data_IF_473916807791
#
_entry.id   IF_473916807791
#
_cell.length_a   1.000
_cell.length_b   1.000
_cell.length_c   1.000
_cell.angle_alpha   90.00
_cell.angle_beta   90.00
_cell.angle_gamma   90.00
#
_symmetry.space_group_name_H-M   'P 1'
#
loop_
_entity.id
_entity.type
_entity.pdbx_description
1 polymer ?
#
# COMPACT_ATOMS: atom_id res chain seq x y z
N UNK A 1 4.77 -2.85 0.81
CA UNK A 1 5.47 -4.18 0.25
C UNK A 1 4.37 -5.16 -0.33
N UNK A 2 4.92 -5.97 -1.60
CA UNK A 2 3.65 -7.01 -2.24
C UNK A 2 3.60 -8.37 -1.11
N UNK A 3 2.17 -8.77 -1.06
CA UNK A 3 2.17 -10.06 -0.43
C UNK A 3 1.48 -9.68 1.21
N UNK A 4 1.68 -8.22 1.60
CA UNK A 4 0.85 -7.61 2.87
C UNK A 4 -0.57 -7.14 2.90
N UNK A 5 -0.90 -7.89 2.22
CA UNK A 5 -2.24 -7.81 1.69
C UNK A 5 -3.26 -6.26 1.05
N UNK A 6 -2.39 -5.51 0.96
CA UNK A 6 -3.03 -3.92 0.43
C UNK A 6 -4.31 -3.89 -0.32
N UNK A 7 -4.65 -4.97 -1.85
CA UNK A 7 -5.49 -4.86 -2.41
C UNK A 7 -6.53 -5.71 -1.70
N UNK A 8 -6.37 -6.74 -1.02
CA UNK A 8 -7.37 -7.55 -0.44
C UNK A 8 -8.18 -6.71 0.88
N UNK A 9 -7.52 -5.92 1.25
CA UNK A 9 -7.87 -4.52 2.41
C UNK A 9 -8.71 -3.61 1.73
N UNK A 10 -8.04 -3.27 0.54
CA UNK A 10 -9.14 -1.98 -0.44
C UNK A 10 -10.53 -2.88 -0.57
N UNK A 11 -10.09 -4.07 -1.30
CA UNK A 11 -11.74 -4.92 -1.60
C UNK A 11 -12.35 -4.68 -0.68
N UNK A 12 -11.93 -5.37 0.30
CA UNK A 12 -13.00 -5.41 1.70
C UNK A 12 -13.59 -4.34 2.15
N UNK A 13 -12.63 -3.24 2.26
CA UNK A 13 -12.91 -1.66 3.10
C UNK A 13 -14.12 -1.33 1.73
N UNK A 14 -13.58 -1.33 0.12
CA UNK A 14 -15.04 -1.24 -0.72
C UNK A 14 -15.90 -1.78 -0.88
N UNK A 15 -16.29 -2.71 0.03
CA UNK A 15 -17.47 -3.70 0.08
C UNK A 15 -18.42 -3.49 1.02
N UNK A 16 -18.16 -2.60 2.03
CA UNK A 16 -18.11 -1.84 3.64
C UNK A 16 -18.80 -0.26 3.28
N UNK A 17 -18.52 -0.14 1.79
CA UNK A 17 -19.01 1.06 1.13
C UNK A 17 -17.96 2.33 1.40
N UNK A 18 -16.58 2.03 1.80
CA UNK A 18 -15.46 3.45 1.58
C UNK A 18 -15.06 3.18 0.56
N UNK A 19 -15.10 4.61 -0.01
CA UNK A 19 -13.84 5.01 -1.49
C UNK A 19 -12.72 4.48 -1.03
N UNK A 20 -11.89 4.16 -1.88
CA UNK A 20 -10.63 3.29 -1.96
C UNK A 20 -10.14 3.70 -3.42
N UNK A 21 -8.82 3.79 -2.93
CA UNK A 21 -7.74 3.61 -4.13
C UNK A 21 -6.32 3.26 -3.88
N UNK A 22 -6.58 2.07 -4.98
CA UNK A 22 -5.63 1.44 -5.21
C UNK A 22 -4.35 1.87 -6.49
N UNK A 23 -3.47 2.52 -6.01
CA UNK A 23 -2.56 3.10 -7.11
C UNK A 23 -1.77 2.83 -7.74
N UNK A 24 -1.25 1.28 -7.41
CA UNK A 24 -0.77 0.49 -8.12
C UNK A 24 -1.63 -0.15 -9.86
N UNK A 25 -2.61 0.25 -9.48
CA UNK A 25 -3.37 0.05 -11.33
C UNK A 25 -4.15 1.41 -11.26
N UNK A 26 -4.59 1.84 -12.65
CA UNK A 26 -5.56 3.21 -12.97
C UNK A 26 -4.25 4.42 -13.41
N UNK A 27 -3.31 4.00 -13.73
CA UNK A 27 -2.30 5.54 -14.12
C UNK A 27 -2.64 6.43 -13.06
N UNK A 28 -2.33 6.13 -11.54
CA UNK A 28 -1.77 7.04 -10.60
C UNK A 28 -0.55 7.21 -10.41
N UNK A 29 0.31 5.97 -11.06
CA UNK A 29 1.86 5.99 -11.27
C UNK A 29 2.64 6.06 -12.42
N UNK A 30 3.75 7.07 -12.51
CA UNK A 30 4.75 7.52 -13.65
C UNK A 30 6.06 6.74 -13.18
N UNK A 31 6.81 6.40 -14.21
CA UNK A 31 7.76 5.79 -14.43
C UNK A 31 8.98 7.05 -14.84
N UNK A 32 9.73 7.66 -13.90
CA UNK A 32 10.71 8.52 -13.78
C UNK A 32 12.01 7.86 -14.24
N UNK A 33 12.90 8.09 -15.28
CA UNK A 33 13.90 7.83 -15.32
C UNK A 33 15.16 8.32 -14.58
N UNK A 34 16.25 7.54 -13.52
CA UNK A 34 16.93 8.13 -12.60
C UNK A 34 18.32 7.51 -13.13
N UNK A 35 19.52 8.09 -12.75
CA UNK A 35 20.62 7.13 -12.81
C UNK A 35 21.28 5.49 -12.66
N UNK A 36 20.42 5.04 -11.53
CA UNK A 36 19.73 3.59 -11.59
C UNK A 36 18.95 2.82 -12.20
N UNK A 37 18.39 2.76 -13.02
CA UNK A 37 17.30 3.20 -13.73
C UNK A 37 15.92 3.71 -13.51
N UNK A 38 14.69 3.23 -13.10
CA UNK A 38 13.35 3.82 -13.30
C UNK A 38 12.77 4.06 -11.79
N UNK A 39 12.33 5.00 -11.43
CA UNK A 39 11.79 5.05 -10.31
C UNK A 39 10.12 5.67 -10.26
N UNK A 40 9.77 4.24 -10.13
CA UNK A 40 7.96 4.63 -9.41
C UNK A 40 7.60 5.46 -8.18
N UNK A 41 6.77 6.50 -9.22
CA UNK A 41 6.39 7.32 -8.21
C UNK A 41 4.80 7.90 -8.29
N UNK A 42 4.01 8.56 -7.62
CA UNK A 42 2.96 8.60 -7.87
C UNK A 42 2.80 10.28 -8.55
N UNK A 43 2.07 10.47 -9.62
CA UNK A 43 1.64 11.51 -10.76
C UNK A 43 0.69 12.52 -9.67
N UNK A 44 1.94 13.08 -8.92
CA UNK A 44 1.60 14.44 -8.09
C UNK A 44 0.34 15.18 -8.67
N UNK A 45 -0.05 15.57 -9.86
CA UNK A 45 -1.15 15.77 -9.94
C UNK A 45 -2.85 15.54 -9.94
N UNK A 46 -2.18 13.94 -9.78
CA UNK A 46 -3.84 13.03 -10.05
C UNK A 46 -3.89 12.87 -8.63
N UNK A 47 -2.74 12.98 -7.40
CA UNK A 47 -2.76 12.33 -6.29
C UNK A 47 -3.38 13.93 -5.48
N UNK A 48 -3.12 15.01 -5.80
CA UNK A 48 -4.05 16.06 -5.48
C UNK A 48 -4.58 16.13 -5.97
N UNK A 49 -5.60 15.97 -6.77
CA UNK A 49 -6.75 16.41 -7.53
C UNK A 49 -7.53 15.18 -6.35
N UNK A 50 -7.10 14.16 -6.55
CA UNK A 50 -7.80 13.04 -5.13
C UNK A 50 -8.14 13.38 -4.22
N UNK A 51 -6.93 13.97 -3.04
CA UNK A 51 -7.36 14.90 -1.82
C UNK A 51 -7.86 15.81 -1.69
N UNK A 52 -7.74 16.63 -2.73
CA UNK A 52 -8.16 17.86 -2.98
C UNK A 52 -9.80 17.61 -2.85
N UNK A 53 -10.28 16.42 -3.91
CA UNK A 53 -11.68 15.92 -3.77
C UNK A 53 -12.01 15.58 -2.03
N UNK A 54 -11.68 14.99 -1.72
CA UNK A 54 -11.63 14.31 -0.09
C UNK A 54 -11.81 14.98 0.48
N UNK A 55 -11.25 16.44 1.07
CA UNK A 55 -11.03 17.16 1.42
C UNK A 55 -12.54 17.99 1.76
N UNK A 56 -12.55 18.24 0.27
CA UNK A 56 -14.26 18.93 0.33
C UNK A 56 -15.37 18.10 -0.02
N UNK A 57 -15.43 16.38 0.34
CA UNK A 57 -16.37 15.94 0.36
C UNK A 57 -16.78 15.33 1.56
N UNK A 58 -15.03 15.25 2.91
CA UNK A 58 -15.58 14.88 4.15
C UNK A 58 -15.79 13.28 4.48
N UNK A 59 -15.76 12.42 2.85
CA UNK A 59 -16.06 11.41 3.20
C UNK A 59 -14.84 10.65 3.45
N UNK A 60 -14.42 9.53 4.06
CA UNK A 60 -13.00 8.98 4.46
C UNK A 60 -12.53 8.22 3.02
N UNK A 61 -11.37 8.37 3.11
CA UNK A 61 -10.66 7.86 1.80
C UNK A 61 -9.90 7.01 1.75
N UNK A 62 -9.57 5.52 1.50
CA UNK A 62 -8.86 4.82 1.56
C UNK A 62 -7.50 4.68 0.39
N UNK A 63 -6.43 4.94 0.70
CA UNK A 63 -5.22 5.22 -0.65
C UNK A 63 -4.22 3.77 -0.37
N UNK A 64 -3.91 3.01 -1.28
CA UNK A 64 -3.12 2.10 -0.87
C UNK A 64 -1.71 2.42 -1.84
N UNK A 65 -0.24 1.74 -1.44
CA UNK A 65 0.67 2.44 -2.60
C UNK A 65 2.25 2.12 -1.82
N UNK A 66 2.93 1.93 -2.50
CA UNK A 66 4.16 2.15 -2.03
C UNK A 66 5.36 2.50 -3.10
N UNK A 67 5.52 3.80 -2.96
CA UNK A 67 6.53 4.39 -4.57
C UNK A 67 7.35 5.71 -3.72
N UNK A 68 8.22 6.09 -4.19
CA UNK A 68 9.38 6.78 -3.60
C UNK A 68 8.95 8.25 -3.18
N UNK A 69 8.14 8.99 -3.90
CA UNK A 69 7.45 10.08 -3.82
C UNK A 69 6.41 10.40 -2.55
N UNK A 70 5.95 9.05 -2.21
CA UNK A 70 4.58 9.35 -1.71
C UNK A 70 4.69 10.27 -0.05
N UNK A 71 5.68 10.35 0.07
CA UNK A 71 6.17 11.05 1.72
C UNK A 71 5.94 12.42 0.99
N UNK A 72 5.66 13.06 -0.53
CA UNK A 72 5.19 14.53 -0.15
C UNK A 72 4.03 14.74 0.37
N UNK A 73 2.77 13.98 0.74
CA UNK A 73 1.45 14.04 0.81
C UNK A 73 1.19 13.69 2.27
N UNK A 74 1.90 13.20 3.30
CA UNK A 74 1.92 12.61 4.34
C UNK A 74 1.23 13.74 5.27
N UNK A 75 1.41 15.08 4.81
CA UNK A 75 1.07 15.94 5.88
C UNK A 75 -0.71 16.32 5.18
N UNK A 76 -1.27 15.60 4.62
CA UNK A 76 -2.85 15.60 3.93
C UNK A 76 -3.18 14.46 4.29
N UNK A 77 -2.26 13.57 4.67
CA UNK A 77 -2.93 12.27 5.78
C UNK A 77 -3.17 12.16 7.44
N UNK A 78 -4.37 11.93 7.78
CA UNK A 78 -4.76 11.62 8.90
C UNK A 78 -3.76 10.60 9.63
N UNK A 79 -3.90 9.43 8.65
CA UNK A 79 -2.59 8.03 9.13
C UNK A 79 -2.15 7.28 7.81
N UNK A 80 -0.99 7.56 8.32
CA UNK A 80 -0.16 6.84 6.97
C UNK A 80 0.27 5.21 8.14
N UNK A 81 -0.49 3.97 7.44
CA UNK A 81 -0.73 2.78 7.86
C UNK A 81 0.43 1.92 7.03
N UNK A 82 1.14 1.49 7.80
CA UNK A 82 1.99 0.09 7.32
C UNK A 82 1.32 -1.26 7.52
N UNK A 83 0.74 -1.83 6.61
CA UNK A 83 0.80 -3.03 6.62
C UNK A 83 1.61 -4.25 6.92
N UNK A 84 1.98 -4.98 7.82
CA UNK A 84 2.97 -5.81 7.77
C UNK A 84 2.97 -7.22 7.99
N UNK A 85 3.68 -8.39 7.90
CA UNK A 85 3.34 -9.49 7.84
C UNK A 85 4.75 -10.52 7.83
N UNK A 86 5.43 -11.42 8.08
CA UNK A 86 6.25 -12.12 8.25
C UNK A 86 6.99 -12.48 7.08
N UNK A 87 7.88 -12.49 6.63
CA UNK A 87 8.31 -12.78 5.24
C UNK A 87 7.87 -13.86 4.49
N UNK A 88 7.69 -14.86 5.31
CA UNK A 88 7.61 -16.04 5.09
C UNK A 88 6.00 -16.40 4.83
N UNK A 89 4.91 -15.90 5.61
CA UNK A 89 3.65 -15.46 4.88
C UNK A 89 3.72 -14.79 3.78
N UNK A 90 4.18 -13.46 3.92
CA UNK A 90 4.23 -12.78 2.56
C UNK A 90 4.08 -14.21 1.05
N UNK A 91 5.05 -14.58 1.27
CA UNK A 91 5.79 -15.57 0.09
C UNK A 91 4.69 -16.58 0.43
N UNK A 92 4.14 -16.94 0.95
CA UNK A 92 3.07 -18.08 0.98
C UNK A 92 1.82 -17.36 0.32
N UNK A 93 1.66 -16.39 0.93
CA UNK A 93 0.18 -15.98 -0.11
C UNK A 93 0.34 -15.36 -1.47
N UNK A 94 1.71 -14.87 -1.44
CA UNK A 94 2.59 -14.74 -3.18
C UNK A 94 2.18 -15.98 -3.62
N UNK A 95 3.06 -16.94 -3.49
CA UNK A 95 3.06 -18.32 -3.76
C UNK A 95 1.53 -18.99 -4.23
N UNK A 96 0.36 -18.83 -3.58
CA UNK A 96 -1.03 -19.15 -3.49
C UNK A 96 -2.04 -18.21 -4.63
N UNK A 97 -1.43 -17.02 -4.76
CA UNK A 97 -2.36 -15.58 -5.43
C UNK A 97 -1.94 -16.05 -6.76
N UNK A 98 -3.25 -15.95 -7.76
CA UNK A 98 -3.80 -15.98 -9.32
C UNK A 98 -3.63 -14.84 -10.32
N UNK A 99 -4.22 -13.37 -9.23
CA UNK A 99 -4.15 -12.46 -9.75
C UNK A 99 -2.73 -11.55 -10.30
N UNK A 100 -2.16 -11.72 -9.52
CA UNK A 100 -0.57 -11.07 -10.08
C UNK A 100 0.58 -12.09 -10.26
N UNK A 101 1.98 -12.10 -11.10
CA UNK A 101 2.49 -13.37 -11.16
C UNK A 101 4.10 -12.92 -10.53
N UNK A 102 3.89 -11.79 -10.56
CA UNK A 102 5.39 -11.28 -9.31
C UNK A 102 5.68 -12.14 -8.47
N UNK A 103 6.89 -12.18 -7.91
CA UNK A 103 7.12 -13.24 -7.08
C UNK A 103 6.98 -14.74 -6.70
N UNK A 104 6.62 -15.15 -7.80
CA UNK A 104 6.61 -16.49 -8.25
C UNK A 104 8.12 -17.19 -8.74
N UNK A 105 9.00 -16.33 -9.13
CA UNK A 105 10.30 -16.86 -9.60
C UNK A 105 11.55 -16.49 -8.41
N UNK A 106 12.50 -17.22 -8.17
CA UNK A 106 13.33 -17.60 -7.00
C UNK A 106 13.77 -15.48 -6.76
N UNK A 107 14.25 -14.94 -8.35
CA UNK A 107 14.89 -14.08 -7.94
C UNK A 107 13.92 -12.79 -7.77
N UNK A 108 12.54 -13.17 -7.67
CA UNK A 108 11.53 -11.79 -7.21
C UNK A 108 11.50 -12.47 -6.00
N UNK A 109 11.34 -13.65 -5.28
CA UNK A 109 11.77 -13.77 -4.20
C UNK A 109 12.62 -12.88 -3.43
N UNK A 110 13.49 -13.53 -3.87
CA UNK A 110 14.93 -12.73 -3.43
C UNK A 110 14.72 -11.30 -3.02
N UNK A 111 14.25 -10.62 -4.37
CA UNK A 111 13.71 -9.08 -4.40
C UNK A 111 12.89 -8.86 -3.00
N UNK A 112 11.86 -9.77 -3.02
CA UNK A 112 10.71 -9.60 -1.80
C UNK A 112 11.72 -9.47 -0.50
N UNK A 113 12.65 -10.37 -0.18
CA UNK A 113 12.97 -10.60 0.94
C UNK A 113 13.73 -9.16 1.24
N UNK A 114 14.79 -8.86 -0.19
CA UNK A 114 16.06 -7.88 0.32
C UNK A 114 15.02 -6.34 0.63
N UNK A 115 14.12 -6.15 -0.49
CA UNK A 115 13.40 -4.75 -0.32
C UNK A 115 12.49 -4.66 1.28
N UNK A 116 11.96 -5.96 1.99
CA UNK A 116 11.08 -5.83 2.93
C UNK A 116 12.61 -5.54 4.04
N UNK A 117 13.85 -6.13 3.87
CA UNK A 117 15.01 -5.90 5.00
C UNK A 117 15.18 -4.39 4.64
N UNK A 118 15.48 -3.64 3.63
CA UNK A 118 16.24 -2.31 3.06
C UNK A 118 14.28 -1.28 3.48
N UNK A 119 13.36 -1.58 2.99
CA UNK A 119 12.41 -0.51 2.73
C UNK A 119 11.43 -0.67 4.28
N UNK A 120 11.41 -1.89 4.59
CA UNK A 120 10.45 -2.03 5.50
C UNK A 120 10.69 -1.18 6.84
N UNK A 121 11.91 -1.15 7.08
CA UNK A 121 12.19 -0.25 8.14
C UNK A 121 12.02 1.58 8.16
N UNK A 122 12.31 1.75 6.68
CA UNK A 122 11.92 3.19 6.49
C UNK A 122 10.34 3.63 6.51
N UNK A 123 9.66 3.02 5.82
CA UNK A 123 8.03 2.92 6.15
C UNK A 123 7.61 2.64 7.10
N UNK A 124 8.24 2.03 8.43
CA UNK A 124 7.63 2.04 9.59
C UNK A 124 7.96 3.59 10.39
N UNK A 125 9.53 4.38 9.85
CA UNK A 125 9.51 5.39 10.66
C UNK A 125 8.85 6.46 10.09
N UNK A 126 7.93 6.40 9.10
CA UNK A 126 6.86 7.31 8.10
C UNK A 126 5.57 6.95 8.95
N UNK A 127 5.53 5.89 9.13
CA UNK A 127 3.81 5.25 9.88
C UNK A 127 3.43 5.74 10.66
N UNK A 128 2.78 6.08 10.99
CA UNK A 128 1.28 6.52 11.85
C UNK A 128 0.83 5.27 13.30
N UNK A 129 1.11 4.62 12.35
CA UNK A 129 0.17 2.76 12.71
C UNK A 129 0.74 2.12 11.73
N UNK A 130 1.17 0.51 12.32
CA UNK A 130 1.88 -0.44 11.84
C UNK A 130 0.94 -1.27 12.44
N UNK A 131 -0.14 -2.78 11.17
CA UNK A 131 -0.87 -3.38 12.05
C UNK A 131 -0.29 -4.91 10.95
N UNK A 132 0.03 -5.36 11.89
CA UNK A 132 0.64 -6.78 11.60
C UNK A 132 -0.57 -7.90 11.10
N UNK A 133 -0.58 -8.31 9.69
CA UNK A 133 -1.65 -9.11 8.61
C UNK A 133 -1.62 -10.39 9.25
N UNK A 134 -0.67 -11.36 9.75
CA UNK A 134 -0.78 -11.96 10.42
C UNK A 134 -1.63 -12.19 11.02
N UNK A 135 -2.48 -11.36 11.39
CA UNK A 135 -3.65 -11.59 12.24
C UNK A 135 -4.86 -12.40 11.20
N UNK A 136 -6.34 -12.29 12.00
CA UNK A 136 -7.30 -12.96 10.91
C UNK A 136 -7.55 -11.32 10.24
N UNK A 137 -8.39 -11.27 9.30
CA UNK A 137 -8.47 -10.49 8.54
C UNK A 137 -9.55 -9.69 8.61
N UNK A 138 -10.57 -10.37 9.01
CA UNK A 138 -11.71 -9.64 9.80
C UNK A 138 -11.45 -8.35 11.02
N UNK A 139 -10.33 -8.90 11.57
CA UNK A 139 -9.75 -7.75 12.54
C UNK A 139 -8.92 -6.50 11.84
N UNK A 140 -8.05 -7.26 11.26
CA UNK A 140 -7.09 -5.87 10.28
C UNK A 140 -8.59 -5.08 9.63
N UNK A 141 -9.39 -5.31 8.59
CA UNK A 141 -10.33 -4.92 8.23
C UNK A 141 -11.21 -3.41 9.09
N UNK A 142 -11.42 -4.39 10.52
CA UNK A 142 -12.05 -3.35 11.47
C UNK A 142 -11.03 -2.46 11.91
N UNK A 143 -10.16 -2.68 12.09
CA UNK A 143 -9.07 -2.06 12.57
C UNK A 143 -8.83 -0.39 11.58
N UNK A 144 -8.68 -0.86 10.43
CA UNK A 144 -8.58 0.06 9.69
C UNK A 144 -9.85 0.86 9.50
N UNK A 145 -11.08 0.09 9.08
CA UNK A 145 -12.36 1.25 9.14
C UNK A 145 -12.54 2.01 10.33
N UNK A 146 -11.95 1.47 11.83
CA UNK A 146 -12.07 2.67 13.08
C UNK A 146 -11.24 3.35 12.41
N UNK A 147 -10.43 3.77 11.55
CA UNK A 147 -9.31 4.94 11.40
C UNK A 147 -9.90 6.19 10.70
N UNK A 148 -11.23 5.71 9.98
CA UNK A 148 -12.52 6.67 9.61
C UNK A 148 -13.60 7.35 9.57
N UNK A 149 -13.62 7.11 11.55
CA UNK A 149 -14.88 7.17 12.07
C UNK A 149 -14.04 8.16 12.73
#
# INVERSE_FOLDING_TARGET
>A
MSGTGKSTALNLLSEQGYRVVDTDVGGWIEEVPVPAGVERQWREDRIDALLTEHERSGEPLFIAGTVWNQYKFYSRFDHVVLLSAPVEVMLERIAARDTNPFGKAIEERERIVADTTEVVPLLRDAATLEIDTSRPLPDVIAQLAALAD
#
